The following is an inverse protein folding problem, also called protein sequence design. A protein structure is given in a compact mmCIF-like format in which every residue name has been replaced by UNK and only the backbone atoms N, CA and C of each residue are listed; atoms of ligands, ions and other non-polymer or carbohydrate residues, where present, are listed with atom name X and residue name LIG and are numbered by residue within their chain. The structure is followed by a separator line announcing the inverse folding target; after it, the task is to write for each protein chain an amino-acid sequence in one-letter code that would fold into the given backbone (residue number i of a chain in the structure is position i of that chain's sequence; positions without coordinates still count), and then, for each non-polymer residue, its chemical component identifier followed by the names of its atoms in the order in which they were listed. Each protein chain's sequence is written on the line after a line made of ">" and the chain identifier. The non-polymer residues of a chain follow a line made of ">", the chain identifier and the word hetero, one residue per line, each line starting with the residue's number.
data_IF_915558346535
#
_entry.id   IF_915558346535
#
_cell.length_a   1.000
_cell.length_b   1.000
_cell.length_c   1.000
_cell.angle_alpha   90.00
_cell.angle_beta   90.00
_cell.angle_gamma   90.00
#
_symmetry.space_group_name_H-M   'P 1'
#
loop_
_entity.id
_entity.type
_entity.pdbx_description
1 polymer ?
#
# COMPACT_ATOMS: atom_id res chain seq x y z
N UNK A 1 6.75 -35.61 -50.63
CA UNK A 1 6.63 -34.34 -51.12
C UNK A 1 5.73 -33.95 -50.09
N UNK A 2 7.34 -33.16 -49.46
CA UNK A 2 7.33 -32.28 -48.34
C UNK A 2 6.56 -30.98 -48.31
N UNK A 3 5.81 -30.74 -47.90
CA UNK A 3 5.07 -29.30 -48.06
C UNK A 3 5.72 -28.06 -46.68
N UNK A 4 6.06 -27.29 -47.35
CA UNK A 4 6.51 -25.99 -45.98
C UNK A 4 6.05 -25.23 -45.92
N UNK A 5 5.19 -25.04 -44.80
CA UNK A 5 4.27 -23.87 -44.60
C UNK A 5 5.42 -22.76 -43.98
N UNK A 6 5.38 -21.77 -44.47
CA UNK A 6 6.46 -20.14 -43.75
C UNK A 6 5.60 -20.03 -43.75
N UNK A 7 5.28 -19.71 -42.37
CA UNK A 7 4.85 -18.22 -41.25
C UNK A 7 5.02 -17.05 -41.09
N UNK A 8 4.28 -16.02 -42.23
CA UNK A 8 4.64 -14.80 -42.17
C UNK A 8 4.12 -14.17 -41.03
N UNK A 9 5.26 -13.92 -40.29
CA UNK A 9 4.74 -12.86 -38.56
C UNK A 9 4.64 -11.51 -39.48
N UNK A 10 3.60 -11.29 -39.54
CA UNK A 10 3.55 -9.70 -40.43
C UNK A 10 3.72 -8.91 -38.97
N UNK A 11 4.88 -7.85 -38.67
CA UNK A 11 4.86 -6.88 -37.55
C UNK A 11 4.14 -6.15 -37.74
N UNK A 12 2.94 -5.87 -36.88
CA UNK A 12 1.72 -4.59 -36.93
C UNK A 12 2.65 -3.61 -36.32
N UNK A 13 3.22 -2.47 -36.67
CA UNK A 13 3.68 -1.46 -36.23
C UNK A 13 2.64 -0.36 -35.51
N UNK A 14 2.22 -0.21 -34.08
CA UNK A 14 1.16 0.75 -33.40
C UNK A 14 1.71 2.07 -33.54
N UNK A 15 1.98 2.54 -34.37
CA UNK A 15 2.36 3.99 -34.12
C UNK A 15 1.35 4.93 -32.98
N UNK A 16 2.15 4.83 -32.07
CA UNK A 16 1.75 5.79 -31.08
C UNK A 16 1.91 7.21 -31.30
N UNK A 17 0.57 8.21 -31.96
CA UNK A 17 0.29 9.61 -31.65
C UNK A 17 0.67 10.32 -30.41
N UNK A 18 1.83 11.00 -30.21
CA UNK A 18 1.70 12.04 -29.21
C UNK A 18 0.90 13.17 -29.55
N UNK A 19 0.05 13.42 -28.92
CA UNK A 19 -0.95 14.36 -29.26
C UNK A 19 0.30 15.38 -28.51
N UNK A 20 0.23 16.39 -29.27
CA UNK A 20 0.52 17.74 -28.44
C UNK A 20 -0.41 18.60 -27.80
N UNK A 21 0.20 18.73 -26.58
CA UNK A 21 -1.02 20.00 -26.54
C UNK A 21 -1.00 20.95 -26.25
N UNK A 22 -2.02 22.10 -26.87
CA UNK A 22 -1.73 23.78 -27.37
C UNK A 22 -1.99 24.24 -25.97
N UNK A 23 -1.02 24.90 -25.26
CA UNK A 23 -2.01 26.42 -24.06
C UNK A 23 -2.00 27.58 -24.84
N UNK A 24 -2.73 28.25 -24.41
CA UNK A 24 -2.87 29.50 -24.64
C UNK A 24 -2.73 30.68 -23.78
N UNK A 25 -1.63 31.59 -23.50
CA UNK A 25 -1.22 32.28 -22.22
C UNK A 25 -1.68 33.72 -22.51
N UNK A 26 -2.46 34.25 -21.94
CA UNK A 26 -3.10 35.78 -21.47
C UNK A 26 -2.35 36.54 -20.62
N UNK A 27 -2.54 37.97 -20.53
CA UNK A 27 -2.19 38.55 -19.36
C UNK A 27 -3.46 39.49 -19.26
N UNK A 28 -4.17 39.90 -18.16
CA UNK A 28 -4.77 40.94 -17.73
C UNK A 28 -4.43 42.34 -17.48
N UNK A 29 -5.18 43.34 -17.07
CA UNK A 29 -5.05 44.32 -17.38
C UNK A 29 -4.08 44.60 -15.61
N UNK A 30 -4.21 44.03 -15.08
CA UNK A 30 -3.35 43.93 -13.92
C UNK A 30 -1.77 43.08 -13.87
N UNK A 31 -1.67 42.81 -15.27
CA UNK A 31 -0.16 41.95 -14.83
C UNK A 31 -0.31 40.59 -14.57
N UNK A 32 -1.67 39.68 -14.40
CA UNK A 32 -1.96 38.69 -14.03
C UNK A 32 -1.65 37.73 -14.99
N UNK A 33 -0.82 36.67 -14.71
CA UNK A 33 -0.59 35.88 -16.12
C UNK A 33 -1.60 34.73 -15.83
N UNK A 34 -2.45 34.21 -17.24
CA UNK A 34 -3.14 32.87 -17.01
C UNK A 34 -2.94 32.16 -18.20
N UNK A 35 -2.94 30.72 -18.04
CA UNK A 35 -2.99 29.19 -19.12
C UNK A 35 -4.23 29.34 -19.20
N UNK A 36 -5.14 29.03 -20.66
CA UNK A 36 -5.87 27.75 -20.82
C UNK A 36 -5.81 27.27 -21.78
N UNK A 37 -6.36 26.15 -22.43
CA UNK A 37 -6.52 25.12 -23.51
C UNK A 37 -7.45 25.78 -24.14
N UNK A 38 -8.29 26.74 -24.23
CA UNK A 38 -8.82 27.26 -25.21
C UNK A 38 -8.08 28.94 -25.78
N UNK A 39 -8.06 28.93 -27.09
CA UNK A 39 -7.69 30.57 -27.63
C UNK A 39 -9.17 31.75 -27.17
N UNK A 40 -8.25 32.79 -26.65
CA UNK A 40 -8.66 33.69 -25.91
C UNK A 40 -8.47 35.02 -27.06
N UNK A 41 -8.76 35.98 -27.51
CA UNK A 41 -8.57 37.18 -27.89
C UNK A 41 -6.96 37.73 -27.68
N UNK A 42 -6.18 37.77 -28.44
CA UNK A 42 -4.76 38.40 -28.18
C UNK A 42 -3.81 37.38 -27.18
N UNK A 43 -4.33 36.21 -26.70
CA UNK A 43 -3.35 34.90 -26.45
C UNK A 43 -2.35 34.70 -27.23
N UNK A 44 -0.91 34.50 -26.73
CA UNK A 44 -0.38 33.33 -27.12
C UNK A 44 -0.54 32.57 -27.04
N UNK A 45 0.00 31.37 -28.17
CA UNK A 45 -0.41 30.10 -28.41
C UNK A 45 1.07 28.81 -27.49
N UNK A 46 1.61 28.29 -26.99
CA UNK A 46 2.34 28.12 -26.51
C UNK A 46 1.97 26.28 -26.60
N UNK A 47 2.96 25.59 -27.71
CA UNK A 47 2.87 24.28 -27.72
C UNK A 47 3.89 23.64 -27.19
N UNK A 48 3.57 22.74 -26.10
CA UNK A 48 3.71 22.00 -25.15
C UNK A 48 4.29 20.33 -25.72
N UNK A 49 5.40 20.55 -26.35
CA UNK A 49 5.45 19.08 -27.03
C UNK A 49 6.51 18.06 -25.72
N UNK A 50 5.51 16.95 -25.81
CA UNK A 50 6.16 16.00 -24.39
C UNK A 50 7.12 15.55 -25.11
N UNK A 51 8.69 15.85 -24.38
CA UNK A 51 9.64 15.59 -24.37
C UNK A 51 9.64 14.36 -23.91
N UNK A 52 9.33 13.22 -24.39
CA UNK A 52 10.38 11.42 -24.01
C UNK A 52 11.20 11.64 -23.45
N UNK A 53 11.51 11.70 -22.08
CA UNK A 53 12.63 11.74 -20.85
C UNK A 53 12.62 10.36 -20.98
N UNK A 54 13.17 10.05 -21.77
CA UNK A 54 13.64 8.19 -21.44
C UNK A 54 14.57 8.02 -20.11
N UNK A 55 13.75 8.26 -19.40
CA UNK A 55 14.35 7.70 -18.15
C UNK A 55 15.63 6.25 -17.90
N UNK A 56 17.06 6.43 -18.02
CA UNK A 56 17.42 5.48 -18.10
C UNK A 56 16.91 4.02 -17.52
N UNK A 57 17.10 3.15 -17.85
CA UNK A 57 16.42 2.16 -17.57
C UNK A 57 17.94 1.69 -16.89
N UNK A 58 17.50 1.80 -15.58
CA UNK A 58 18.68 0.97 -14.61
C UNK A 58 17.95 0.06 -14.64
N UNK A 59 18.39 -1.32 -15.41
CA UNK A 59 18.46 -2.53 -14.94
C UNK A 59 18.52 -3.07 -13.89
N UNK A 60 17.79 -2.77 -13.02
CA UNK A 60 18.36 -3.17 -11.37
C UNK A 60 18.38 -5.09 -11.35
N UNK A 61 19.58 -5.17 -11.24
CA UNK A 61 19.16 -7.49 -11.73
C UNK A 61 18.10 -7.52 -10.99
N UNK A 62 16.94 -8.22 -11.02
CA UNK A 62 16.13 -9.08 -10.36
C UNK A 62 16.52 -9.77 -9.57
N UNK A 63 16.63 -9.20 -8.31
CA UNK A 63 17.10 -9.97 -7.04
C UNK A 63 17.10 -11.91 -7.88
N UNK A 64 17.94 -12.61 -7.91
CA UNK A 64 17.77 -13.45 -8.26
C UNK A 64 16.69 -15.17 -7.43
N UNK A 65 16.04 -14.34 -6.16
CA UNK A 65 15.24 -15.53 -5.53
C UNK A 65 14.08 -15.28 -5.94
N UNK A 66 13.25 -16.97 -6.55
CA UNK A 66 12.33 -16.92 -6.36
C UNK A 66 11.29 -16.10 -5.30
N UNK A 67 10.62 -15.19 -5.82
CA UNK A 67 9.84 -13.89 -4.68
C UNK A 67 8.72 -15.04 -4.59
N UNK A 68 9.07 -15.68 -3.02
CA UNK A 68 8.34 -15.49 -2.23
C UNK A 68 7.15 -15.12 -2.24
N UNK A 69 6.22 -15.31 -2.80
CA UNK A 69 4.94 -14.76 -2.54
C UNK A 69 4.47 -15.05 -0.96
N UNK A 70 4.29 -14.13 -0.07
CA UNK A 70 2.93 -14.22 1.35
C UNK A 70 1.73 -13.92 0.87
N UNK A 71 0.63 -14.70 1.15
CA UNK A 71 -0.48 -14.76 1.12
C UNK A 71 -0.96 -14.95 2.32
N UNK A 72 -2.08 -14.20 2.80
CA UNK A 72 -2.87 -13.91 4.06
C UNK A 72 -4.17 -13.25 3.79
N UNK A 73 -5.27 -13.96 4.38
CA UNK A 73 -6.03 -13.65 4.91
C UNK A 73 -7.19 -12.33 5.03
N UNK A 74 -7.85 -11.50 4.54
CA UNK A 74 -8.22 -10.35 5.09
C UNK A 74 -8.42 -10.46 6.48
N UNK A 75 -7.30 -9.76 7.25
CA UNK A 75 -7.14 -9.39 8.46
C UNK A 75 -8.73 -8.73 9.33
N UNK A 76 -9.59 -8.55 8.67
CA UNK A 76 -10.83 -8.07 9.15
C UNK A 76 -12.33 -8.63 8.76
N UNK A 77 -13.38 -8.59 9.57
CA UNK A 77 -14.95 -8.99 9.13
C UNK A 77 -15.42 -7.45 8.64
N UNK A 78 -16.56 -8.26 7.29
CA UNK A 78 -17.27 -7.08 7.26
C UNK A 78 -16.57 -5.94 5.88
N UNK A 79 -17.29 -5.12 5.40
CA UNK A 79 -16.47 -4.45 4.18
C UNK A 79 -17.83 -4.01 2.82
N UNK A 80 -17.24 -3.56 1.79
CA UNK A 80 -15.42 -3.86 1.43
C UNK A 80 -15.40 -1.95 2.59
N UNK A 81 -14.17 -2.26 2.57
CA UNK A 81 -13.28 -0.80 3.44
C UNK A 81 -11.93 -0.12 2.32
N UNK A 82 -11.83 0.86 2.42
CA UNK A 82 -11.07 1.72 1.70
C UNK A 82 -9.24 1.90 2.26
N UNK A 83 -8.86 1.24 1.35
CA UNK A 83 -6.92 1.77 1.27
C UNK A 83 -6.66 2.87 1.72
N UNK A 84 -6.46 3.53 2.32
CA UNK A 84 -6.08 4.97 2.35
C UNK A 84 -4.79 5.04 2.21
N UNK A 85 -3.83 4.07 2.39
CA UNK A 85 -2.56 4.18 2.57
C UNK A 85 -1.90 2.87 2.09
N UNK A 86 -1.07 2.57 1.35
CA UNK A 86 -0.37 1.04 0.62
C UNK A 86 0.73 1.22 0.56
N UNK A 87 1.18 0.51 0.05
CA UNK A 87 2.85 -0.14 0.14
C UNK A 87 3.82 1.41 -0.14
N UNK A 88 4.84 1.86 0.47
CA UNK A 88 6.06 2.76 0.03
C UNK A 88 4.84 4.47 0.45
N UNK A 89 3.86 4.02 0.89
CA UNK A 89 3.09 5.39 0.93
C UNK A 89 3.79 6.47 1.99
N UNK A 90 3.80 7.94 1.30
CA UNK A 90 4.84 8.79 1.86
C UNK A 90 4.40 9.20 3.42
N UNK A 91 3.40 8.90 3.95
CA UNK A 91 3.52 9.54 5.10
C UNK A 91 3.84 8.85 5.99
N UNK A 92 3.28 7.33 6.16
CA UNK A 92 4.23 7.03 7.60
C UNK A 92 4.92 5.20 7.18
N UNK A 93 4.67 5.05 5.47
CA UNK A 93 5.47 3.86 5.26
C UNK A 93 6.83 3.99 4.75
N UNK A 94 7.51 4.59 5.14
CA UNK A 94 8.88 5.12 4.84
C UNK A 94 9.73 4.22 5.33
N UNK A 95 9.97 3.56 6.33
CA UNK A 95 10.39 3.13 7.08
C UNK A 95 10.88 1.49 6.77
N UNK A 96 11.74 0.55 7.28
CA UNK A 96 12.33 -0.32 6.92
C UNK A 96 11.10 -1.62 7.61
N UNK A 97 10.16 -1.04 8.90
CA UNK A 97 9.50 -1.49 9.54
C UNK A 97 8.11 -1.73 8.86
N UNK A 98 7.73 -0.55 8.37
CA UNK A 98 6.70 0.08 7.66
C UNK A 98 6.58 0.10 6.20
N UNK A 99 7.14 -0.30 5.31
CA UNK A 99 6.88 0.49 4.04
C UNK A 99 5.82 -0.92 3.21
N UNK A 100 5.70 -1.84 3.40
CA UNK A 100 4.73 -2.58 3.15
C UNK A 100 3.22 -2.72 3.62
N UNK A 101 3.22 -1.80 4.60
CA UNK A 101 2.05 -1.95 5.35
C UNK A 101 0.84 -1.17 4.71
N UNK A 102 -0.18 -1.51 4.83
CA UNK A 102 -1.62 -1.03 4.69
C UNK A 102 -2.75 -0.54 5.50
N UNK A 103 -2.89 0.58 5.56
CA UNK A 103 -3.81 1.40 5.78
C UNK A 103 -5.06 1.21 5.71
N UNK A 104 -6.13 0.63 6.31
CA UNK A 104 -7.32 0.39 5.63
C UNK A 104 -8.54 1.18 6.67
N UNK A 105 -9.02 2.00 6.18
CA UNK A 105 -10.29 2.88 6.70
C UNK A 105 -11.19 2.17 7.14
N UNK A 106 -11.98 1.95 8.47
CA UNK A 106 -13.13 1.64 9.02
C UNK A 106 -13.19 1.90 9.79
N UNK A 107 -15.01 2.15 10.27
CA UNK A 107 -15.40 2.38 11.39
C UNK A 107 -14.46 1.59 12.77
N UNK A 108 -14.27 2.31 13.69
CA UNK A 108 -13.96 1.96 15.38
C UNK A 108 -15.36 1.13 15.33
N UNK A 109 -14.72 -0.07 16.31
CA UNK A 109 -15.33 -1.34 16.38
C UNK A 109 -15.29 -2.45 15.51
N UNK A 110 -14.89 -2.41 14.59
CA UNK A 110 -15.18 -3.15 13.43
C UNK A 110 -13.93 -4.43 13.58
N UNK A 111 -14.44 -5.86 13.47
CA UNK A 111 -13.84 -7.24 14.44
C UNK A 111 -12.20 -6.98 13.38
N UNK A 112 -11.41 -7.33 14.65
CA UNK A 112 -10.17 -7.53 13.38
C UNK A 112 -9.98 -9.04 14.08
N UNK A 113 -9.50 -9.25 13.15
CA UNK A 113 -9.10 -11.37 13.19
C UNK A 113 -8.00 -11.59 12.46
N UNK A 114 -7.39 -13.00 13.20
CA UNK A 114 -5.91 -13.14 12.78
C UNK A 114 -5.95 -13.80 11.01
N UNK A 115 -5.37 -12.69 10.35
CA UNK A 115 -5.03 -13.22 8.76
C UNK A 115 -4.84 -14.49 8.08
N UNK A 116 -3.85 -14.54 8.92
CA UNK A 116 -2.80 -16.20 9.48
C UNK A 116 -2.72 -16.96 11.07
N UNK A 117 -2.75 -18.14 10.93
CA UNK A 117 -2.19 -19.10 12.09
C UNK A 117 -0.76 -18.39 12.86
N UNK A 118 -1.16 -19.28 13.96
CA UNK A 118 0.54 -18.61 14.68
C UNK A 118 0.54 -18.45 16.43
N UNK A 119 1.29 -18.01 16.92
CA UNK A 119 1.10 -17.72 18.08
C UNK A 119 1.37 -16.01 18.15
N UNK A 120 0.74 -15.90 19.23
CA UNK A 120 0.66 -14.06 20.03
C UNK A 120 2.07 -14.18 20.40
N UNK A 121 2.75 -13.12 20.25
CA UNK A 121 4.02 -13.10 20.56
C UNK A 121 4.26 -11.56 21.50
N UNK A 122 3.03 -10.53 21.22
CA UNK A 122 3.34 -9.23 21.68
C UNK A 122 1.72 -8.49 21.55
N UNK A 123 1.37 -7.66 22.88
CA UNK A 123 0.50 -7.21 22.69
C UNK A 123 0.48 -6.06 23.24
N UNK A 124 -0.54 -5.19 23.29
CA UNK A 124 -0.84 -4.04 23.90
C UNK A 124 -2.15 -3.44 24.23
N UNK A 125 -3.24 -3.36 25.06
CA UNK A 125 -4.36 -3.02 25.39
C UNK A 125 -4.95 -1.53 26.11
N UNK A 126 -3.75 -1.32 26.52
CA UNK A 126 -4.73 -0.09 27.49
C UNK A 126 -4.23 1.45 26.91
N UNK A 127 -3.90 1.93 25.97
CA UNK A 127 -3.32 3.25 25.52
C UNK A 127 -4.54 3.59 24.97
N UNK A 128 -5.10 4.88 25.63
CA UNK A 128 -6.39 5.48 25.23
C UNK A 128 -5.54 6.74 24.02
N UNK A 129 -6.83 6.87 23.23
CA UNK A 129 -6.09 8.45 22.02
C UNK A 129 -4.90 7.73 21.31
N UNK A 130 -3.84 9.06 21.53
CA UNK A 130 -2.25 9.20 20.98
C UNK A 130 -1.71 8.20 21.24
N UNK A 131 -2.12 8.07 22.78
CA UNK A 131 -1.14 7.43 23.98
C UNK A 131 0.17 7.92 24.12
N UNK A 132 1.04 6.98 24.55
CA UNK A 132 2.63 7.42 24.27
C UNK A 132 3.68 6.28 23.21
N UNK A 133 3.07 5.13 22.60
CA UNK A 133 3.07 4.59 21.80
C UNK A 133 2.97 5.00 20.42
N UNK A 134 3.99 5.19 19.48
CA UNK A 134 3.22 5.41 17.98
C UNK A 134 2.32 4.38 17.19
N UNK A 135 2.55 3.20 17.91
CA UNK A 135 1.83 1.77 17.59
C UNK A 135 -0.21 1.85 17.90
N UNK A 136 -0.14 2.39 19.50
CA UNK A 136 -1.48 2.52 20.14
C UNK A 136 -1.73 1.13 20.08
N UNK A 137 -2.67 0.27 20.33
CA UNK A 137 -2.67 -0.66 20.86
C UNK A 137 -2.86 -1.50 19.41
N UNK A 138 -2.55 -2.67 20.12
CA UNK A 138 -1.88 -4.14 19.26
C UNK A 138 -2.08 -5.44 18.93
N UNK A 139 -1.68 -6.13 18.12
CA UNK A 139 -1.31 -7.32 18.15
C UNK A 139 -0.26 -8.24 17.37
N UNK A 140 0.50 -8.81 17.57
CA UNK A 140 1.59 -9.19 17.16
C UNK A 140 1.47 -11.08 16.71
N UNK A 141 1.50 -11.71 15.88
CA UNK A 141 1.30 -12.80 15.71
C UNK A 141 2.43 -13.53 14.51
N UNK A 142 2.90 -14.46 15.46
CA UNK A 142 4.24 -15.02 14.88
C UNK A 142 3.56 -16.29 14.20
N UNK A 143 4.05 -16.60 12.74
CA UNK A 143 3.72 -17.18 11.89
C UNK A 143 4.66 -18.59 11.90
N UNK A 144 4.39 -19.93 11.81
CA UNK A 144 5.37 -21.30 11.78
C UNK A 144 6.77 -20.51 10.57
N UNK A 145 6.62 -19.99 9.57
CA UNK A 145 7.53 -19.65 8.51
C UNK A 145 8.43 -18.51 8.83
N UNK A 146 7.73 -17.91 10.11
CA UNK A 146 9.39 -16.98 10.58
C UNK A 146 9.08 -15.69 10.31
N UNK A 147 7.46 -15.31 9.71
CA UNK A 147 6.87 -13.85 9.61
C UNK A 147 5.88 -13.77 10.76
N UNK A 148 6.01 -12.32 10.74
CA UNK A 148 4.69 -11.80 11.84
C UNK A 148 4.05 -10.63 11.48
N UNK A 149 2.45 -11.14 11.67
CA UNK A 149 1.63 -10.38 11.22
C UNK A 149 1.05 -9.55 12.44
N UNK A 150 1.22 -7.83 12.01
CA UNK A 150 1.16 -6.96 12.67
C UNK A 150 0.14 -6.37 12.79
N UNK A 151 -0.85 -5.68 14.04
CA UNK A 151 -2.26 -5.56 13.74
C UNK A 151 -1.99 -4.01 14.38
N UNK A 152 -2.16 -2.75 14.28
CA UNK A 152 -2.24 -1.79 15.10
C UNK A 152 -3.24 -0.87 15.08
N UNK A 153 -3.46 -0.07 16.08
CA UNK A 153 -4.43 1.21 16.12
C UNK A 153 -5.71 0.11 16.55
N UNK A 154 -5.54 -0.16 17.29
CA UNK A 154 -6.57 -1.54 17.88
C UNK A 154 -7.46 -0.32 19.15
N UNK A 155 -8.69 -0.55 19.47
CA UNK A 155 -9.53 0.04 20.21
C UNK A 155 -8.95 0.00 21.45
N UNK A 156 -8.90 0.92 22.67
CA UNK A 156 -8.34 0.55 24.03
C UNK A 156 -9.54 -0.52 24.22
N UNK A 157 -8.66 -1.84 25.23
CA UNK A 157 -9.32 -2.67 25.97
C UNK A 157 -10.57 -3.62 25.07
N UNK A 158 -9.70 -3.81 23.77
CA UNK A 158 -10.58 -4.68 23.25
C UNK A 158 -9.65 -6.19 22.86
N UNK A 159 -8.32 -5.70 22.72
CA UNK A 159 -7.39 -6.91 22.18
C UNK A 159 -7.86 -8.14 23.64
N UNK A 160 -8.59 -9.10 22.71
CA UNK A 160 -8.97 -9.93 23.41
C UNK A 160 -8.03 -11.52 23.47
N UNK A 161 -6.44 -11.47 22.95
CA UNK A 161 -5.80 -12.67 23.32
C UNK A 161 -4.44 -12.01 23.97
N UNK A 162 -3.95 -12.96 24.44
CA UNK A 162 -2.57 -12.61 25.30
C UNK A 162 -1.40 -13.66 24.70
N UNK A 163 -0.34 -13.01 25.05
CA UNK A 163 0.81 -13.74 24.51
C UNK A 163 1.24 -14.92 25.09
N UNK A 164 1.45 -15.77 23.96
CA UNK A 164 1.93 -17.02 23.96
C UNK A 164 0.53 -17.98 23.19
N UNK A 165 -0.99 -17.32 23.12
CA UNK A 165 -1.87 -17.89 22.27
C UNK A 165 -1.68 -18.46 21.52
N UNK A 166 -2.08 -19.42 20.76
CA UNK A 166 -2.27 -19.91 19.12
C UNK A 166 -3.47 -19.38 18.59
N UNK A 167 -3.40 -18.80 17.38
CA UNK A 167 -4.58 -18.66 16.76
C UNK A 167 -4.59 -18.91 15.64
N UNK A 168 -5.64 -19.54 15.15
CA UNK A 168 -6.32 -20.03 13.61
C UNK A 168 -6.54 -19.07 12.63
N UNK A 169 -6.43 -18.84 11.39
CA UNK A 169 -6.99 -17.69 10.31
C UNK A 169 -8.76 -17.76 10.94
N UNK A 170 -8.77 -16.29 11.09
CA UNK A 170 -10.08 -15.59 11.36
C UNK A 170 -10.40 -16.17 12.59
N UNK A 171 -9.63 -16.22 13.87
CA UNK A 171 -9.28 -16.07 15.14
C UNK A 171 -9.46 -14.67 15.52
N UNK A 172 -10.55 -14.09 16.16
CA UNK A 172 -10.73 -12.78 17.28
C UNK A 172 -9.80 -12.45 17.19
N UNK A 173 -9.08 -10.95 17.50
CA UNK A 173 -7.84 -10.88 17.94
C UNK A 173 -8.55 -9.03 18.55
N UNK A 174 -9.34 -8.78 18.69
CA UNK A 174 -9.39 -7.24 18.80
C UNK A 174 -11.11 -6.43 18.03
N UNK A 175 -10.59 -5.19 18.55
CA UNK A 175 -11.39 -4.50 17.22
C UNK A 175 -10.63 -3.52 17.01
N UNK A 176 -10.68 -2.72 15.56
CA UNK A 176 -10.38 -1.16 15.11
C UNK A 176 -10.77 -0.46 15.90
N UNK A 177 -9.87 0.57 15.80
CA UNK A 177 -9.55 1.73 16.90
C UNK A 177 -8.97 2.89 16.04
N UNK A 178 -8.87 4.01 16.70
CA UNK A 178 -7.91 5.30 16.74
C UNK A 178 -6.57 5.42 17.36
N UNK A 179 -5.97 4.33 18.00
CA UNK A 179 -4.89 4.47 19.39
C UNK A 179 -3.74 5.21 18.60
N UNK A 180 -2.62 5.33 19.15
CA UNK A 180 -1.25 5.76 18.58
C UNK A 180 -1.52 6.95 18.43
N UNK A 181 -0.27 6.69 17.06
CA UNK A 181 -0.09 7.71 16.17
C UNK A 181 -1.04 7.43 14.89
N UNK A 182 -2.27 7.66 14.82
CA UNK A 182 -3.56 7.66 13.77
C UNK A 182 -4.26 9.41 13.91
N UNK A 183 -4.18 9.36 12.62
CA UNK A 183 -5.26 10.56 11.99
C UNK A 183 -6.59 10.24 11.89
N UNK A 184 -7.33 9.24 11.79
CA UNK A 184 -8.88 8.91 12.32
C UNK A 184 -8.73 6.92 12.26
N UNK A 185 -10.20 6.72 12.47
CA UNK A 185 -10.46 4.85 12.52
C UNK A 185 -9.91 4.18 11.22
N UNK A 186 -8.70 3.30 11.81
CA UNK A 186 -8.27 2.41 10.60
C UNK A 186 -7.70 1.43 11.20
N UNK A 187 -7.76 -0.16 10.55
CA UNK A 187 -6.36 -0.59 10.77
C UNK A 187 -5.04 -0.51 9.87
N UNK A 188 -4.06 -0.35 10.58
CA UNK A 188 -2.71 -0.43 10.12
C UNK A 188 -2.23 -1.87 10.24
N UNK A 189 -2.13 -2.64 9.37
CA UNK A 189 -1.62 -3.94 9.04
C UNK A 189 -0.17 -3.94 8.14
N UNK A 190 0.78 -5.00 8.92
CA UNK A 190 2.04 -5.10 7.77
C UNK A 190 2.32 -6.44 8.24
N UNK A 191 3.21 -7.29 7.37
CA UNK A 191 3.98 -8.40 7.32
C UNK A 191 5.42 -8.20 7.69
N UNK A 192 5.73 -8.64 8.87
CA UNK A 192 7.49 -8.32 9.45
C UNK A 192 8.19 -9.70 9.18
N UNK A 193 9.41 -9.54 8.82
CA UNK A 193 10.60 -10.64 9.37
C UNK A 193 11.79 -10.01 9.88
N UNK A 194 11.91 -10.54 11.04
CA UNK A 194 13.59 -10.61 11.54
C UNK A 194 14.13 -11.13 10.74
N UNK A 195 15.22 -10.45 10.83
CA UNK A 195 16.71 -10.05 9.98
C UNK A 195 17.60 -9.92 10.78
N UNK A 196 19.07 -9.99 10.66
CA UNK A 196 20.37 -9.64 11.05
C UNK A 196 20.34 -8.41 11.43
N UNK A 197 19.81 -7.05 10.89
CA UNK A 197 19.57 -5.64 10.77
C UNK A 197 18.25 -5.71 12.21
N UNK A 198 17.64 -6.31 12.37
CA UNK A 198 15.95 -6.07 12.96
C UNK A 198 14.92 -6.84 12.29
N UNK A 199 13.66 -6.17 12.49
CA UNK A 199 12.48 -6.09 11.98
C UNK A 199 12.53 -5.35 10.50
N UNK A 200 12.34 -5.88 9.78
CA UNK A 200 11.63 -5.32 8.16
C UNK A 200 10.75 -5.88 7.98
N UNK A 201 9.80 -4.98 7.54
CA UNK A 201 8.44 -5.37 6.49
C UNK A 201 9.07 -5.99 5.28
N UNK A 202 8.03 -6.74 4.80
CA UNK A 202 8.27 -7.89 3.21
C UNK A 202 6.81 -7.79 2.75
N UNK A 203 7.14 -7.60 1.30
CA UNK A 203 5.67 -7.89 0.46
C UNK A 203 4.80 -8.83 1.11
N UNK A 204 3.92 -8.61 0.75
CA UNK A 204 2.59 -9.60 0.96
C UNK A 204 1.17 -9.34 -0.07
N UNK A 205 0.37 -10.82 -0.27
CA UNK A 205 -1.20 -10.36 -0.74
C UNK A 205 -2.00 -10.70 -0.10
N UNK A 206 -2.83 -10.37 -0.13
CA UNK A 206 -4.57 -10.61 0.45
C UNK A 206 -4.85 -11.82 -1.07
N UNK A 207 -5.46 -12.96 0.26
CA UNK A 207 -6.70 -13.78 -0.86
C UNK A 207 -7.00 -13.15 -1.32
N UNK A 208 -7.69 -13.33 -2.42
CA UNK A 208 -8.83 -13.08 -3.35
C UNK A 208 -9.85 -13.66 -2.58
N UNK A 209 -11.15 -12.85 -2.31
CA UNK A 209 -12.24 -13.94 -2.13
C UNK A 209 -12.78 -14.63 -2.95
#
# INVERSE_FOLDING_TARGET
>A
MLMRFSLCCALVIVATTTQAMTLYKSTDANGVVFFSDRQTPGAQAFVIQERKVQRPVFDRPKPAYPQQTYRYAFPWRGGPFRLTQGPNGSFSHTDAKSRYAMDIAMPEGTPIIAARSGVVVKTENEQSGRGSDASGNFVRVKHDDGTEGVYLHLKQGSVGVRVGQRVAVGSPLGLSGNTGNSSGPHLHFVVQRATEAGLVSIPYEFNQP
#
